data_IF_826224623769
#
_entry.id   IF_826224623769
#
_cell.length_a   1.000
_cell.length_b   1.000
_cell.length_c   1.000
_cell.angle_alpha   90.00
_cell.angle_beta   90.00
_cell.angle_gamma   90.00
#
_symmetry.space_group_name_H-M   'P 1'
#
loop_
_entity.id
_entity.type
_entity.pdbx_description
1 polymer ?
#
# COMPACT_ATOMS: atom_id res chain seq x y z
N UNK A 1 -6.83 -9.73 28.43
CA UNK A 1 -5.10 -10.26 27.76
C UNK A 1 -5.03 -9.43 26.66
N UNK A 2 -3.25 -8.48 26.85
CA UNK A 2 -2.75 -8.25 26.04
C UNK A 2 -2.53 -9.13 24.95
N UNK A 3 -3.51 -8.42 23.62
CA UNK A 3 -2.95 -9.35 22.19
C UNK A 3 -1.07 -8.84 21.78
N UNK A 4 -0.58 -9.94 21.43
CA UNK A 4 1.19 -9.60 21.46
C UNK A 4 0.84 -9.04 20.06
N UNK A 5 1.69 -8.08 18.84
CA UNK A 5 1.33 -7.19 18.21
C UNK A 5 3.31 -6.65 17.76
N UNK A 6 3.60 -6.90 16.55
CA UNK A 6 4.76 -6.89 16.15
C UNK A 6 5.44 -6.78 14.55
N UNK A 7 5.89 -5.91 14.36
CA UNK A 7 6.04 -5.45 12.62
C UNK A 7 7.38 -6.06 11.97
N UNK A 8 6.80 -6.90 11.40
CA UNK A 8 7.34 -8.03 10.47
C UNK A 8 8.39 -7.97 9.96
N UNK A 9 8.32 -7.40 8.97
CA UNK A 9 8.79 -6.49 7.65
C UNK A 9 8.33 -4.86 7.37
N UNK A 10 9.42 -4.27 6.43
CA UNK A 10 9.57 -2.50 6.06
C UNK A 10 9.84 -2.81 4.55
N UNK A 11 9.29 -1.91 4.03
CA UNK A 11 9.81 -1.71 3.02
C UNK A 11 9.60 -0.54 2.20
N UNK A 12 10.18 0.36 1.55
CA UNK A 12 9.88 1.81 1.35
C UNK A 12 10.93 1.92 -0.19
N UNK A 13 10.13 3.14 -1.07
CA UNK A 13 10.74 3.18 -2.08
C UNK A 13 12.22 4.38 -2.05
N UNK A 14 13.62 4.42 -2.80
CA UNK A 14 14.24 5.33 -3.00
C UNK A 14 13.38 6.94 -2.96
N UNK A 15 13.84 7.34 -2.26
CA UNK A 15 13.21 8.96 -2.30
C UNK A 15 14.26 9.67 -3.37
N UNK A 16 13.17 10.17 -4.66
CA UNK A 16 13.99 10.93 -5.57
C UNK A 16 12.83 12.16 -5.70
N UNK A 17 13.76 13.54 -6.47
CA UNK A 17 13.12 15.09 -6.03
C UNK A 17 11.88 14.64 -6.99
N UNK A 18 11.81 13.68 -7.86
CA UNK A 18 10.68 14.07 -8.77
C UNK A 18 10.20 12.16 -9.29
N UNK A 19 9.37 12.03 -9.86
CA UNK A 19 8.85 10.87 -10.18
C UNK A 19 7.61 10.76 -11.23
N UNK A 20 7.63 12.42 -11.87
CA UNK A 20 6.91 12.33 -13.24
C UNK A 20 6.14 10.99 -14.11
N UNK A 21 7.17 10.39 -14.21
CA UNK A 21 6.86 8.76 -15.22
C UNK A 21 6.07 8.46 -14.72
N UNK A 22 6.20 8.37 -13.29
CA UNK A 22 5.33 7.03 -12.63
C UNK A 22 3.69 7.59 -11.54
N UNK A 23 2.89 6.75 -12.13
CA UNK A 23 1.85 6.62 -11.20
C UNK A 23 1.98 6.54 -10.13
N UNK A 24 1.17 6.35 -9.23
CA UNK A 24 1.57 5.79 -7.25
C UNK A 24 1.27 4.21 -6.77
N UNK A 25 0.89 4.15 -7.55
CA UNK A 25 0.17 2.20 -8.17
C UNK A 25 2.37 1.84 -8.57
N UNK A 26 2.46 2.48 -9.76
CA UNK A 26 3.52 1.99 -10.13
C UNK A 26 5.10 2.42 -8.69
N UNK A 27 4.55 2.98 -8.08
CA UNK A 27 5.52 3.64 -6.95
C UNK A 27 5.26 3.01 -5.72
N UNK A 28 4.17 1.83 -5.74
CA UNK A 28 3.77 0.97 -4.46
C UNK A 28 4.01 0.10 -5.09
N UNK A 29 3.96 -0.95 -6.02
CA UNK A 29 3.98 -1.68 -6.18
C UNK A 29 5.26 -2.77 -6.23
N UNK A 30 6.27 -2.18 -6.34
CA UNK A 30 7.68 -2.31 -5.54
C UNK A 30 7.44 -2.84 -4.53
N UNK A 31 7.35 -1.49 -3.58
CA UNK A 31 7.16 -1.68 -1.96
C UNK A 31 6.55 -2.80 -1.55
N UNK A 32 5.14 -2.89 -2.25
CA UNK A 32 4.17 -4.22 -1.58
C UNK A 32 4.97 -5.19 -1.97
N UNK A 33 5.43 -5.78 -2.88
CA UNK A 33 6.42 -6.89 -3.57
C UNK A 33 7.52 -7.17 -2.47
N UNK A 34 8.09 -6.59 -2.32
CA UNK A 34 9.40 -6.86 -1.83
C UNK A 34 8.69 -7.14 0.10
N UNK A 35 8.08 -6.48 0.74
CA UNK A 35 7.54 -6.68 1.68
C UNK A 35 7.04 -8.12 2.01
N UNK A 36 5.81 -8.55 1.19
CA UNK A 36 5.45 -9.78 0.82
C UNK A 36 6.65 -10.84 1.16
N UNK A 37 7.37 -10.88 -0.01
CA UNK A 37 8.30 -11.55 -0.28
C UNK A 37 9.39 -11.74 1.07
N UNK A 38 9.43 -10.54 1.69
CA UNK A 38 10.35 -10.48 3.19
C UNK A 38 9.41 -11.44 4.18
N UNK A 39 7.81 -11.63 4.15
CA UNK A 39 7.20 -12.34 5.23
C UNK A 39 6.82 -13.50 4.78
N UNK A 40 7.10 -13.92 3.60
CA UNK A 40 6.47 -15.21 2.90
C UNK A 40 5.16 -14.72 2.43
N UNK A 41 4.37 -13.93 2.79
CA UNK A 41 2.66 -13.69 2.84
C UNK A 41 2.37 -13.91 1.27
N UNK A 42 1.10 -14.01 1.11
CA UNK A 42 0.24 -13.44 0.17
C UNK A 42 -0.66 -12.16 0.27
N UNK A 43 -1.04 -11.57 -0.73
CA UNK A 43 -2.16 -10.34 -0.82
C UNK A 43 -3.61 -11.00 0.50
N UNK A 44 -3.51 -11.91 -0.10
CA UNK A 44 -5.32 -13.46 0.66
C UNK A 44 -4.83 -13.24 1.70
N UNK A 45 -3.38 -13.50 2.53
CA UNK A 45 -3.18 -13.75 3.51
C UNK A 45 -3.53 -12.50 4.42
N UNK A 46 -3.53 -10.93 3.73
CA UNK A 46 -3.82 -10.01 4.60
C UNK A 46 -5.15 -9.97 5.07
N UNK A 47 -5.86 -9.65 5.86
CA UNK A 47 -6.88 -9.58 6.74
C UNK A 47 -7.52 -8.12 7.22
N UNK A 48 -6.60 -7.48 6.81
CA UNK A 48 -6.78 -5.99 7.18
C UNK A 48 -5.51 -5.01 6.59
N UNK A 49 -5.89 -4.05 5.69
CA UNK A 49 -5.30 -2.83 5.45
C UNK A 49 -5.42 -1.78 5.70
N UNK A 50 -4.19 -0.96 6.47
CA UNK A 50 -4.49 0.64 6.48
C UNK A 50 -3.83 1.07 5.63
N UNK A 51 -4.24 2.33 4.58
CA UNK A 51 -3.37 3.18 3.59
C UNK A 51 -3.59 4.52 4.25
N UNK A 52 -2.57 5.16 3.71
CA UNK A 52 -2.89 6.61 3.18
C UNK A 52 -2.41 7.17 2.18
N UNK A 53 -2.88 8.62 1.37
CA UNK A 53 -2.60 9.23 -0.01
C UNK A 53 -2.59 10.81 0.48
N UNK A 54 -1.97 11.47 -0.56
CA UNK A 54 -2.48 13.04 -0.61
C UNK A 54 -3.02 12.93 -2.60
N UNK A 55 -3.95 12.30 -2.38
CA UNK A 55 -4.60 12.44 -3.88
C UNK A 55 -4.86 13.63 -4.24
N UNK A 56 -5.20 14.56 -3.37
CA UNK A 56 -5.27 16.17 -4.06
C UNK A 56 -4.22 16.73 -4.82
N UNK A 57 -2.82 15.95 -4.47
CA UNK A 57 -1.78 16.61 -5.08
C UNK A 57 -1.62 16.05 -6.48
N UNK A 58 -1.78 14.60 -6.35
CA UNK A 58 -1.41 14.11 -7.67
C UNK A 58 -3.03 14.44 -8.46
N UNK A 59 -3.93 15.14 -8.59
CA UNK A 59 -4.84 16.04 -9.33
C UNK A 59 -5.83 14.67 -10.07
N UNK A 60 -5.87 13.54 -9.90
CA UNK A 60 -6.71 12.75 -10.19
C UNK A 60 -7.63 11.72 -9.40
N UNK A 61 -8.54 11.87 -10.40
CA UNK A 61 -10.06 11.18 -9.24
C UNK A 61 -9.59 9.95 -9.22
N UNK A 62 -9.77 9.25 -7.80
CA UNK A 62 -10.02 7.74 -7.87
C UNK A 62 -8.63 7.83 -7.85
N UNK A 63 -7.55 8.07 -7.73
CA UNK A 63 -6.20 7.67 -7.84
C UNK A 63 -5.52 6.56 -6.39
N UNK A 64 -6.94 7.05 -5.20
CA UNK A 64 -6.53 5.69 -4.17
C UNK A 64 -7.02 4.56 -4.58
N UNK A 65 -8.25 4.54 -5.21
CA UNK A 65 -9.37 3.31 -5.96
C UNK A 65 -8.16 2.29 -6.62
N UNK A 66 -7.25 3.39 -7.84
CA UNK A 66 -6.48 2.34 -8.24
C UNK A 66 -5.06 1.51 -7.37
N UNK A 67 -4.63 2.70 -6.47
CA UNK A 67 -3.40 1.65 -5.46
C UNK A 67 -4.45 0.84 -4.39
N UNK A 68 -5.53 0.24 -4.21
CA UNK A 68 -6.28 -0.36 -3.82
C UNK A 68 -6.39 -1.70 -4.43
N UNK A 69 -6.03 -1.82 -5.46
CA UNK A 69 -6.23 -2.92 -6.36
C UNK A 69 -4.63 -3.53 -6.34
N UNK A 70 -3.51 -2.41 -6.13
CA UNK A 70 -2.61 -3.19 -5.78
C UNK A 70 -2.14 -3.87 -4.42
N UNK A 71 -2.58 -3.43 -3.68
CA UNK A 71 -3.07 -3.97 -2.33
C UNK A 71 -3.23 -5.35 -1.88
N UNK A 72 -4.05 -5.53 -2.95
CA UNK A 72 -4.97 -6.84 -3.06
C UNK A 72 -6.20 -6.79 -2.10
N UNK A 73 -7.05 -5.78 -2.17
CA UNK A 73 -8.45 -5.41 -1.49
C UNK A 73 -9.63 -6.64 -2.58
N UNK A 74 -9.10 -7.07 -3.64
CA UNK A 74 -10.55 -8.29 -3.49
C UNK A 74 -9.61 -9.37 -3.57
N UNK A 75 -10.28 -10.69 -3.59
CA UNK A 75 -11.76 -10.56 -2.63
C UNK A 75 -11.61 -9.74 -1.61
N UNK A 76 -12.94 -8.74 -1.14
CA UNK A 76 -13.09 -7.90 -0.48
C UNK A 76 -12.52 -8.26 1.32
N UNK A 77 -11.74 -7.07 1.68
CA UNK A 77 -11.17 -7.17 2.88
C UNK A 77 -11.51 -5.91 3.80
N UNK A 78 -11.29 -5.91 5.17
CA UNK A 78 -11.78 -4.65 5.74
C UNK A 78 -10.58 -3.69 5.47
N UNK A 79 -10.58 -2.17 5.51
CA UNK A 79 -9.86 -1.61 5.01
C UNK A 79 -9.81 -0.07 5.48
N UNK A 80 -8.75 0.48 5.94
CA UNK A 80 -9.29 1.89 6.45
C UNK A 80 -8.09 3.24 6.04
N UNK A 81 -8.83 3.87 5.29
CA UNK A 81 -8.00 4.77 4.34
C UNK A 81 -8.18 6.22 5.14
N UNK A 82 -6.60 6.91 4.87
CA UNK A 82 -6.72 8.41 5.35
C UNK A 82 -6.27 9.24 3.95
N UNK A 83 -6.48 10.45 3.81
CA UNK A 83 -6.62 11.39 2.59
C UNK A 83 -5.60 12.44 3.75
N UNK A 84 -4.56 12.78 3.61
CA UNK A 84 -3.70 13.72 4.06
C UNK A 84 -3.11 14.82 3.60
#
# INVERSE_FOLDING_TARGET
MTRQIAVVAFAQSDHRRTTDELSEVEMLMPVLHEVLARTGLRTADIGFTCSGSSDYLAGRAFSFTMTLDGVGAWPPISESHVEM
#
